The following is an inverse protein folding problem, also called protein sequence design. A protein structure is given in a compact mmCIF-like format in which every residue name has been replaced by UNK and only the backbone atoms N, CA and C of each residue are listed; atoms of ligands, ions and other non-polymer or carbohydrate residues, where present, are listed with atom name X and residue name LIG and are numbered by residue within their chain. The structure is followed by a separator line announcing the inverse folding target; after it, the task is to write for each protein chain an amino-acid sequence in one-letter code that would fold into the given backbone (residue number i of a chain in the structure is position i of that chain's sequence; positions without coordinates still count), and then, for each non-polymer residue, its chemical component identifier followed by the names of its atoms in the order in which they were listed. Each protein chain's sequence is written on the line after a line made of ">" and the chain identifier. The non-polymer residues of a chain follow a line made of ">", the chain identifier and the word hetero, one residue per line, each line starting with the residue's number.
data_IF_965330107444
#
_entry.id   IF_965330107444
#
_cell.length_a   1.000
_cell.length_b   1.000
_cell.length_c   1.000
_cell.angle_alpha   90.00
_cell.angle_beta   90.00
_cell.angle_gamma   90.00
#
_symmetry.space_group_name_H-M   'P 1'
#
loop_
_entity.id
_entity.type
_entity.pdbx_description
1 polymer ?
#
# COMPACT_ATOMS: atom_id res chain seq x y z
N UNK A 1 -13.98 -8.45 11.03
CA UNK A 1 -13.68 -8.43 9.55
C UNK A 1 -12.38 -8.82 9.40
N UNK A 2 -12.09 -9.80 9.11
CA UNK A 2 -10.80 -10.45 8.97
C UNK A 2 -10.28 -10.07 7.71
N UNK A 3 -9.12 -9.59 7.80
CA UNK A 3 -8.12 -8.51 6.59
C UNK A 3 -7.40 -9.64 6.20
N UNK A 4 -7.29 -9.91 4.16
CA UNK A 4 -6.73 -11.18 3.81
C UNK A 4 -5.38 -10.55 3.51
N UNK A 5 -4.62 -11.57 3.24
CA UNK A 5 -3.62 -11.49 2.98
C UNK A 5 -3.10 -10.70 1.46
N UNK A 6 -4.17 -11.00 0.92
CA UNK A 6 -3.87 -10.61 -0.66
C UNK A 6 -4.53 -8.92 -0.42
N UNK A 7 -5.09 -8.61 0.10
CA UNK A 7 -5.21 -7.03 0.92
C UNK A 7 -3.84 -6.64 1.11
N UNK A 8 -3.66 -7.06 1.82
CA UNK A 8 -2.11 -6.77 2.72
C UNK A 8 -1.07 -7.07 1.60
N UNK A 9 -0.98 -7.86 0.65
CA UNK A 9 -0.50 -7.75 -0.46
C UNK A 9 -0.48 -6.68 -1.70
N UNK A 10 -1.69 -6.25 -2.14
CA UNK A 10 -1.90 -5.27 -2.55
C UNK A 10 -1.46 -4.27 -1.88
N UNK A 11 -2.01 -3.21 -0.74
CA UNK A 11 -1.70 -2.31 -0.14
C UNK A 11 0.01 -2.14 -0.23
N UNK A 12 0.94 -3.27 0.20
CA UNK A 12 2.18 -3.06 -0.01
C UNK A 12 2.73 -2.68 -1.18
N UNK A 13 1.94 -3.39 -2.40
CA UNK A 13 2.47 -3.19 -3.66
C UNK A 13 2.41 -1.88 -3.96
N UNK A 14 1.33 -1.36 -3.47
CA UNK A 14 1.46 0.22 -4.23
C UNK A 14 2.25 1.32 -3.02
N UNK A 15 2.39 0.74 -2.04
CA UNK A 15 3.18 1.57 -0.85
C UNK A 15 4.72 1.33 -1.61
N UNK A 16 5.25 0.20 -1.66
CA UNK A 16 6.14 -0.28 -2.49
C UNK A 16 6.33 1.12 -3.66
N UNK A 17 5.76 0.43 -4.60
CA UNK A 17 5.51 1.46 -6.14
C UNK A 17 5.69 3.01 -5.91
N UNK A 18 5.18 3.19 -4.92
CA UNK A 18 5.40 4.51 -4.39
C UNK A 18 6.40 5.18 -3.45
N UNK A 19 7.33 4.43 -3.36
CA UNK A 19 8.81 4.68 -3.18
C UNK A 19 9.62 4.92 -3.83
N UNK A 20 9.22 3.81 -4.57
CA UNK A 20 10.39 3.44 -5.78
C UNK A 20 10.44 4.61 -7.15
N UNK A 21 8.92 4.74 -7.25
CA UNK A 21 8.78 5.55 -8.82
C UNK A 21 8.87 7.00 -8.18
N UNK A 22 9.14 7.58 -6.99
CA UNK A 22 9.44 8.69 -6.53
C UNK A 22 10.97 9.12 -6.27
N UNK A 23 11.71 8.53 -6.73
CA UNK A 23 13.09 8.01 -6.29
C UNK A 23 13.90 7.66 -7.27
N UNK A 24 13.30 6.67 -8.32
CA UNK A 24 13.93 6.29 -9.60
C UNK A 24 13.54 6.23 -10.95
N UNK A 25 12.37 7.54 -10.94
CA UNK A 25 11.72 7.91 -12.33
C UNK A 25 11.34 6.96 -13.20
N UNK A 26 11.48 5.68 -12.20
CA UNK A 26 10.16 4.32 -12.83
C UNK A 26 8.72 4.47 -13.34
N UNK A 27 8.40 4.11 -14.22
CA UNK A 27 6.48 4.38 -13.79
C UNK A 27 5.86 3.34 -12.84
N UNK A 28 5.03 3.75 -12.50
CA UNK A 28 4.47 3.08 -11.18
C UNK A 28 3.92 1.67 -11.55
N UNK A 29 3.28 2.23 -13.01
CA UNK A 29 2.76 0.80 -13.79
C UNK A 29 3.76 -0.50 -14.05
N UNK A 30 4.78 0.19 -14.32
CA UNK A 30 5.64 -1.01 -14.72
C UNK A 30 6.46 -1.79 -13.41
N UNK A 31 6.51 -0.51 -12.06
CA UNK A 31 6.92 -1.41 -11.15
C UNK A 31 6.02 -1.98 -10.65
N UNK A 32 4.56 -1.57 -10.85
CA UNK A 32 3.45 -2.57 -9.76
C UNK A 32 3.81 -3.70 -10.69
N UNK A 33 3.05 -3.77 -12.12
CA UNK A 33 3.63 -4.66 -13.46
C UNK A 33 4.81 -6.12 -12.44
N UNK A 34 5.24 -5.77 -12.22
CA UNK A 34 6.67 -6.15 -12.18
C UNK A 34 6.25 -7.21 -10.24
N UNK A 35 6.18 -5.96 -9.40
CA UNK A 35 5.56 -6.78 -8.11
C UNK A 35 4.36 -7.22 -8.03
N UNK A 36 3.92 -7.89 -9.06
CA UNK A 36 2.35 -8.37 -9.59
C UNK A 36 2.97 -9.96 -10.21
N UNK A 37 4.14 -10.29 -10.96
CA UNK A 37 4.48 -10.87 -11.19
C UNK A 37 5.61 -11.71 -10.69
N UNK A 38 6.01 -10.71 -10.01
CA UNK A 38 7.11 -11.57 -8.91
C UNK A 38 7.18 -11.57 -7.36
N UNK A 39 7.61 -12.77 -6.74
CA UNK A 39 7.58 -12.20 -5.12
C UNK A 39 8.27 -11.62 -4.59
N UNK A 40 9.83 -12.07 -5.67
CA UNK A 40 11.35 -11.71 -5.00
C UNK A 40 11.57 -10.26 -4.72
N UNK A 41 11.78 -9.56 -4.04
CA UNK A 41 12.03 -7.98 -3.73
C UNK A 41 13.46 -7.60 -4.09
N UNK A 42 14.23 -8.45 -4.78
CA UNK A 42 15.57 -8.94 -4.70
C UNK A 42 15.72 -8.64 -6.50
N UNK A 43 15.02 -9.53 -7.20
CA UNK A 43 15.19 -9.71 -8.27
C UNK A 43 14.00 -8.78 -9.40
N UNK A 44 14.28 -8.35 -10.57
CA UNK A 44 13.49 -7.41 -11.80
C UNK A 44 13.26 -6.10 -11.63
N UNK A 45 12.78 -5.24 -11.92
CA UNK A 45 12.63 -3.66 -12.35
C UNK A 45 11.93 -3.00 -11.02
N UNK A 46 11.55 -3.90 -9.97
CA UNK A 46 11.24 -3.46 -8.80
C UNK A 46 12.42 -3.79 -7.90
N UNK A 47 13.33 -4.81 -7.76
CA UNK A 47 14.61 -4.84 -6.59
C UNK A 47 14.49 -3.69 -5.83
N UNK A 48 14.41 -4.83 -4.96
CA UNK A 48 15.25 -3.34 -3.62
C UNK A 48 16.40 -3.42 -3.80
N UNK A 49 17.39 -2.56 -3.83
CA UNK A 49 18.84 -2.73 -2.89
C UNK A 49 18.74 -2.08 -2.33
N UNK A 50 20.02 -2.45 -1.26
CA UNK A 50 19.81 -1.85 0.38
C UNK A 50 19.26 -0.75 0.50
N UNK A 51 19.37 0.79 0.26
CA UNK A 51 19.53 1.65 0.16
C UNK A 51 17.46 1.82 -0.14
N UNK A 52 16.95 1.79 -1.16
CA UNK A 52 15.83 0.86 -0.91
C UNK A 52 14.95 0.20 -0.13
N UNK A 53 15.52 -0.90 0.15
CA UNK A 53 14.61 -1.26 1.07
C UNK A 53 15.20 -1.25 2.06
N UNK A 54 15.38 0.34 2.63
CA UNK A 54 16.00 0.75 4.17
C UNK A 54 14.67 1.65 3.59
N UNK A 55 14.52 2.54 3.04
CA UNK A 55 13.92 3.87 2.71
C UNK A 55 12.11 2.98 2.49
N UNK A 56 11.63 1.98 2.03
CA UNK A 56 10.59 1.11 1.67
C UNK A 56 10.58 0.69 2.78
N UNK A 57 11.09 0.24 3.78
CA UNK A 57 10.80 -0.51 5.24
C UNK A 57 10.25 0.77 6.04
N UNK A 58 11.05 1.48 5.91
CA UNK A 58 10.62 2.71 7.18
C UNK A 58 9.57 3.29 6.38
N UNK A 59 9.15 3.53 5.26
CA UNK A 59 7.22 3.61 4.70
C UNK A 59 6.70 2.86 5.01
N UNK A 60 6.76 1.55 4.71
CA UNK A 60 6.15 0.52 5.42
C UNK A 60 5.95 0.18 6.98
N UNK A 61 6.99 1.14 7.65
CA UNK A 61 6.66 1.14 9.33
C UNK A 61 6.16 2.30 9.56
N UNK A 62 6.00 3.29 9.04
CA UNK A 62 5.44 4.84 9.21
C UNK A 62 3.84 4.41 8.76
N UNK A 63 3.69 3.86 7.77
CA UNK A 63 2.32 3.35 7.56
C UNK A 63 1.65 2.74 8.81
N UNK A 64 2.19 1.23 8.84
CA UNK A 64 1.25 0.47 9.63
C UNK A 64 2.20 0.69 11.27
N UNK A 65 3.08 1.65 11.54
CA UNK A 65 3.49 1.75 12.85
C UNK A 65 4.26 0.49 13.92
N UNK A 66 5.18 -0.10 12.80
CA UNK A 66 5.75 -1.26 13.04
C UNK A 66 6.89 -1.10 14.02
N UNK A 67 7.18 -0.02 14.34
CA UNK A 67 8.44 0.91 14.96
C UNK A 67 7.66 0.20 16.60
N UNK A 68 6.99 -0.12 16.75
CA UNK A 68 6.43 -0.35 18.21
C UNK A 68 6.08 -2.31 18.53
N UNK A 69 6.36 -2.91 17.59
CA UNK A 69 6.20 -4.10 17.26
C UNK A 69 7.87 -4.70 17.18
N UNK A 70 8.54 -4.01 16.99
CA UNK A 70 9.66 -4.47 16.67
C UNK A 70 10.08 -5.35 14.73
N UNK A 71 9.15 -5.02 14.29
CA UNK A 71 8.70 -6.37 13.12
C UNK A 71 9.37 -5.34 11.92
N UNK A 72 9.78 -3.80 12.30
CA UNK A 72 10.69 -3.35 10.38
C UNK A 72 12.20 -4.13 10.86
N UNK A 73 12.74 -4.50 11.61
CA UNK A 73 13.70 -5.65 11.53
C UNK A 73 13.59 -6.69 10.51
N UNK A 74 12.08 -7.55 10.64
CA UNK A 74 12.46 -8.52 9.95
C UNK A 74 11.58 -8.01 8.68
N UNK A 75 11.14 -6.59 8.09
CA UNK A 75 10.86 -6.61 6.81
C UNK A 75 13.26 -6.50 6.42
N UNK A 76 13.50 -5.85 6.94
CA UNK A 76 14.84 -5.85 6.75
C UNK A 76 15.53 -7.20 5.85
N UNK A 77 14.71 -8.34 7.03
CA UNK A 77 15.68 -9.63 6.82
C UNK A 77 14.82 -10.36 5.46
N UNK A 78 13.71 -9.92 5.38
CA UNK A 78 12.91 -10.71 4.29
C UNK A 78 12.67 -10.19 3.02
N UNK A 79 12.71 -11.16 1.91
CA UNK A 79 13.00 -10.91 1.03
C UNK A 79 12.34 -11.14 -0.41
N UNK A 80 10.92 -11.26 0.39
CA UNK A 80 9.68 -12.02 -0.42
C UNK A 80 8.39 -11.07 0.36
N UNK A 81 7.95 -10.48 -0.69
CA UNK A 81 6.50 -9.29 -0.53
C UNK A 81 5.85 -10.21 0.31
N UNK A 82 5.33 -11.71 -0.29
CA UNK A 82 4.70 -13.02 0.22
C UNK A 82 4.93 -13.07 1.98
N UNK A 83 6.30 -12.73 2.67
CA UNK A 83 6.47 -12.86 3.86
C UNK A 83 6.03 -11.36 4.40
N UNK A 84 6.48 -10.30 3.99
CA UNK A 84 5.83 -8.66 4.06
C UNK A 84 4.05 -8.70 4.73
N UNK A 85 3.72 -9.44 3.68
CA UNK A 85 2.40 -9.34 3.37
C UNK A 85 1.52 -10.40 4.90
N UNK A 86 2.59 -11.18 5.23
CA UNK A 86 1.70 -12.38 6.08
C UNK A 86 2.06 -11.95 7.54
N UNK A 87 3.09 -11.16 7.35
CA UNK A 87 3.45 -10.16 9.01
C UNK A 87 1.88 -9.29 9.16
N UNK A 88 2.05 -8.50 8.19
CA UNK A 88 1.02 -7.00 7.99
C UNK A 88 -0.25 -8.08 8.55
N UNK A 89 -0.41 -9.03 7.89
CA UNK A 89 -1.86 -9.15 7.97
C UNK A 89 -1.87 -9.61 8.98
N UNK A 90 -0.94 -11.00 9.93
CA UNK A 90 -1.09 -11.39 11.44
C UNK A 90 -1.44 -10.11 12.20
N UNK A 91 -0.49 -9.20 11.90
CA UNK A 91 -0.10 -8.06 13.18
C UNK A 91 -1.86 -7.30 13.14
N UNK A 92 -2.64 -7.42 12.16
CA UNK A 92 -3.70 -6.65 12.00
C UNK A 92 -4.57 -7.15 12.52
N UNK A 93 -4.86 -8.66 12.29
CA UNK A 93 -5.81 -9.61 12.05
C UNK A 93 -5.78 -9.86 14.16
N UNK A 94 -4.71 -9.86 14.38
CA UNK A 94 -4.56 -10.21 16.21
C UNK A 94 -4.93 -9.06 16.99
N UNK A 95 -4.74 -7.90 16.22
CA UNK A 95 -5.14 -6.23 16.97
C UNK A 95 -3.86 -5.52 17.79
N UNK A 96 -2.82 -6.24 17.20
CA UNK A 96 -1.63 -5.56 17.40
C UNK A 96 -1.43 -4.16 16.89
N UNK A 97 -1.97 -4.06 15.49
CA UNK A 97 -2.48 -3.04 15.10
C UNK A 97 -3.81 -2.66 14.85
N UNK A 98 -4.08 -1.49 15.03
CA UNK A 98 -5.55 -0.79 14.98
C UNK A 98 -5.25 0.16 14.11
N UNK A 99 -4.30 0.92 14.16
CA UNK A 99 -4.42 1.91 13.31
C UNK A 99 -3.70 1.89 11.47
N UNK A 100 -3.76 2.34 10.74
CA UNK A 100 -3.08 2.84 10.01
C UNK A 100 -2.60 4.04 9.47
N UNK A 101 -1.72 4.88 9.25
CA UNK A 101 -0.93 6.14 9.24
C UNK A 101 -1.02 6.51 7.89
N UNK A 102 -1.95 7.98 7.70
CA UNK A 102 -1.43 8.41 6.17
C UNK A 102 -1.12 9.74 6.63
N UNK A 103 0.02 10.44 5.58
CA UNK A 103 0.34 11.68 5.52
C UNK A 103 -0.56 12.64 4.74
N UNK A 104 -0.43 13.74 5.76
CA UNK A 104 -1.60 14.86 4.88
C UNK A 104 -1.36 15.43 4.00
N UNK A 105 -1.79 15.87 2.56
CA UNK A 105 -1.66 16.41 1.53
C UNK A 105 -1.62 17.95 1.35
N UNK A 106 -1.36 18.38 2.85
CA UNK A 106 -1.57 19.98 2.63
C UNK A 106 -0.76 21.16 2.24
N UNK A 107 -1.23 22.11 1.64
CA UNK A 107 -0.18 22.98 0.74
C UNK A 107 0.55 23.99 1.58
N UNK A 108 0.25 23.90 2.97
CA UNK A 108 0.81 25.09 3.74
C UNK A 108 1.00 24.18 5.10
N UNK A 109 2.73 23.68 4.96
CA UNK A 109 3.81 23.25 5.91
C UNK A 109 3.86 21.62 5.81
N UNK A 110 4.98 21.30 6.92
CA UNK A 110 5.19 19.81 6.56
C UNK A 110 3.78 18.99 6.39
N UNK A 111 4.18 17.77 5.89
CA UNK A 111 2.86 16.90 6.05
C UNK A 111 2.38 15.79 7.34
N UNK A 112 1.51 16.00 8.05
CA UNK A 112 1.57 15.38 9.37
C UNK A 112 0.54 14.56 8.98
N UNK A 113 1.14 13.39 9.93
CA UNK A 113 0.97 12.02 9.77
C UNK A 113 -0.26 11.81 10.73
N UNK A 114 -1.12 11.38 9.72
CA UNK A 114 -2.33 11.50 10.58
C UNK A 114 -2.91 9.83 10.80
N UNK A 115 -3.49 9.31 11.94
CA UNK A 115 -3.98 7.82 12.41
C UNK A 115 -5.36 7.45 11.94
N UNK A 116 -5.93 6.48 11.09
CA UNK A 116 -7.14 5.97 10.57
C UNK A 116 -7.19 4.84 11.33
N UNK A 117 -8.46 4.88 12.53
CA UNK A 117 -8.76 3.66 13.09
C UNK A 117 -8.78 2.28 12.08
N UNK A 118 -8.54 1.26 12.03
CA UNK A 118 -8.71 0.23 11.01
C UNK A 118 -10.15 0.02 11.24
N UNK A 119 -10.85 0.00 12.15
CA UNK A 119 -12.85 -0.40 12.38
C UNK A 119 -12.98 0.67 11.72
N UNK A 120 -12.62 2.06 11.38
CA UNK A 120 -13.30 3.17 10.67
C UNK A 120 -13.30 2.90 9.51
N UNK A 121 -11.54 2.50 9.02
CA UNK A 121 -11.65 2.14 7.00
C UNK A 121 -12.61 1.00 6.83
N UNK A 122 -12.48 0.32 7.76
CA UNK A 122 -13.14 -1.22 7.30
C UNK A 122 -14.83 -0.59 7.54
N UNK A 123 -15.73 0.26 7.76
CA UNK A 123 -16.98 0.51 7.53
C UNK A 123 -17.18 1.46 6.51
N UNK A 124 -16.37 2.28 6.24
CA UNK A 124 -16.42 3.49 4.71
C UNK A 124 -16.16 2.09 3.76
N UNK A 125 -14.90 1.36 3.71
CA UNK A 125 -14.70 0.19 2.68
C UNK A 125 -16.48 -0.33 2.45
N UNK A 126 -16.68 -1.08 3.14
CA UNK A 126 -17.73 -1.76 3.31
C UNK A 126 -19.04 -0.91 2.87
N UNK A 127 -19.44 0.37 3.46
CA UNK A 127 -19.76 1.38 2.74
C UNK A 127 -20.21 1.87 0.98
N UNK A 128 -18.48 1.44 1.02
CA UNK A 128 -18.40 2.30 -0.84
C UNK A 128 -18.60 1.13 -1.36
N UNK A 129 -18.13 -0.68 -0.91
CA UNK A 129 -18.36 -1.56 -1.84
C UNK A 129 -20.17 -1.78 -1.70
N UNK A 130 -21.00 -1.61 -0.68
CA UNK A 130 -22.36 -1.51 -0.93
C UNK A 130 -22.87 -0.59 -2.19
N UNK A 131 -22.69 0.65 -2.39
CA UNK A 131 -22.41 1.54 -3.09
C UNK A 131 -22.21 1.58 -4.90
N UNK A 132 -21.38 0.78 -4.90
CA UNK A 132 -20.58 -0.02 -5.98
C UNK A 132 -21.18 -1.38 -6.11
N UNK A 133 -22.09 -1.81 -5.91
CA UNK A 133 -22.52 -3.23 -6.04
C UNK A 133 -22.95 -3.38 -7.49
N UNK A 134 -23.19 -2.62 -7.83
CA UNK A 134 -23.86 -3.21 -9.46
C UNK A 134 -22.78 -2.29 -10.13
N UNK A 135 -21.59 -1.70 -10.10
CA UNK A 135 -20.87 -1.08 -10.94
C UNK A 135 -20.05 -1.84 -11.69
N UNK A 136 -20.25 -2.01 -12.76
CA UNK A 136 -18.76 -2.63 -14.21
C UNK A 136 -17.52 -2.70 -14.14
N UNK A 137 -17.23 -1.35 -13.67
CA UNK A 137 -15.68 -0.94 -13.61
C UNK A 137 -15.55 0.46 -12.72
N UNK A 138 -14.20 0.29 -11.66
CA UNK A 138 -14.20 1.43 -11.04
C UNK A 138 -12.89 1.41 -11.51
N UNK A 139 -12.38 2.78 -11.90
CA UNK A 139 -10.86 3.46 -12.01
C UNK A 139 -10.91 4.60 -10.89
N UNK A 140 -9.33 3.91 -10.92
CA UNK A 140 -8.51 4.88 -9.42
C UNK A 140 -8.11 5.49 -10.36
N UNK A 141 -8.35 6.82 -10.29
CA UNK A 141 -7.57 8.45 -10.55
C UNK A 141 -6.49 8.93 -9.58
N UNK A 142 -7.02 8.37 -8.51
CA UNK A 142 -5.56 8.82 -7.36
C UNK A 142 -4.59 7.60 -6.89
N UNK A 143 -3.37 7.97 -6.68
CA UNK A 143 -2.47 6.86 -6.32
C UNK A 143 -2.87 6.15 -4.88
N UNK A 144 -3.55 5.07 -4.92
CA UNK A 144 -4.23 4.11 -4.09
C UNK A 144 -3.46 4.44 -2.43
N UNK A 145 -2.57 4.31 -2.31
CA UNK A 145 -1.59 4.88 -1.11
C UNK A 145 -1.76 5.76 -0.63
N UNK A 146 -2.25 6.93 -1.19
CA UNK A 146 -2.61 8.74 -0.60
C UNK A 146 -4.28 8.70 0.01
N UNK A 147 -4.72 8.17 -0.66
CA UNK A 147 -6.35 7.40 -0.49
C UNK A 147 -6.72 6.40 -0.15
N UNK A 148 -6.10 5.35 0.52
CA UNK A 148 -6.21 4.04 0.71
C UNK A 148 -7.62 3.38 1.64
N UNK A 149 -7.72 4.75 2.30
CA UNK A 149 -9.27 4.76 2.75
C UNK A 149 -10.31 4.00 2.83
N UNK A 150 -10.16 4.70 1.04
CA UNK A 150 -11.89 4.99 0.61
C UNK A 150 -11.88 4.04 -1.04
N UNK A 151 -11.19 2.97 -1.21
CA UNK A 151 -11.24 2.13 -2.94
C UNK A 151 -10.84 0.50 -2.52
N UNK A 152 -10.39 -0.02 -1.60
CA UNK A 152 -9.45 -0.86 -1.97
C UNK A 152 -10.36 -1.97 -1.78
N UNK A 153 -11.09 -2.29 -1.22
CA UNK A 153 -11.92 -3.97 -1.37
C UNK A 153 -12.77 -4.11 -2.39
N UNK A 154 -12.61 -3.78 -3.55
CA UNK A 154 -13.25 -4.53 -4.81
C UNK A 154 -12.52 -4.62 -5.83
N UNK A 155 -11.27 -4.60 -5.74
CA UNK A 155 -10.07 -4.84 -6.66
C UNK A 155 -9.58 -6.41 -6.85
N UNK A 156 -10.81 -7.27 -6.53
CA UNK A 156 -10.65 -8.85 -6.70
C UNK A 156 -11.18 -9.29 -8.16
N UNK A 157 -10.76 -8.29 -8.93
CA UNK A 157 -11.28 -8.86 -10.14
C UNK A 157 -10.22 -9.61 -10.82
N UNK A 158 -10.07 -10.57 -11.98
CA UNK A 158 -8.99 -10.73 -12.84
C UNK A 158 -9.11 -10.46 -14.14
N UNK A 159 -7.87 -9.38 -14.19
CA UNK A 159 -7.71 -8.69 -15.17
C UNK A 159 -8.11 -7.44 -15.76
N UNK A 160 -8.23 -6.63 -14.53
CA UNK A 160 -8.32 -5.03 -14.10
C UNK A 160 -6.46 -4.51 -14.14
N UNK A 161 -6.38 -4.03 -15.82
CA UNK A 161 -5.04 -3.15 -15.87
C UNK A 161 -5.81 -1.69 -15.29
N UNK A 162 -5.20 -1.35 -13.91
CA UNK A 162 -5.19 0.32 -13.72
C UNK A 162 -4.14 0.97 -14.40
N UNK A 163 -4.39 1.83 -15.30
CA UNK A 163 -3.34 2.69 -16.04
C UNK A 163 -3.64 3.54 -14.67
N UNK A 164 -2.56 3.48 -14.07
CA UNK A 164 -2.61 5.14 -13.17
C UNK A 164 -1.48 5.89 -14.55
N UNK A 165 -2.21 6.96 -14.32
CA UNK A 165 -2.18 7.97 -15.02
C UNK A 165 -1.24 8.96 -14.15
N UNK A 166 -0.20 9.57 -13.74
CA UNK A 166 0.68 10.62 -12.35
C UNK A 166 -0.47 11.48 -13.27
N UNK A 167 -0.97 12.20 -12.52
CA UNK A 167 -1.49 13.93 -12.43
C UNK A 167 -0.34 14.40 -12.00
N UNK A 168 -0.24 14.94 -13.04
CA UNK A 168 1.30 16.36 -12.52
C UNK A 168 0.11 17.44 -12.45
N UNK A 169 0.15 17.96 -11.06
CA UNK A 169 -0.62 19.26 -10.81
C UNK A 169 1.04 20.00 -10.47
N UNK A 170 0.13 21.40 -11.83
CA UNK A 170 1.35 22.37 -11.78
C UNK A 170 0.24 23.58 -11.94
N UNK A 171 0.34 25.03 -11.64
CA UNK A 171 0.91 25.47 -10.28
C UNK A 171 -0.84 26.27 -9.94
#
# INVERSE_FOLDING_TARGET
>A
MQISIASCTVALQHLITAALSAERGVSANELLADLQASDHLRDGPAALDSLDQLAVARKVTEFFKLEKTGAEELLLRRHQLSQWSELICENLNDGTLSHIWFRSGGTTGEPKLVAQSLDHLLSEVREISDLVRNTKRIIALVPLHRDIARIAEKVSLPGTLAEITPYRWAP
#
